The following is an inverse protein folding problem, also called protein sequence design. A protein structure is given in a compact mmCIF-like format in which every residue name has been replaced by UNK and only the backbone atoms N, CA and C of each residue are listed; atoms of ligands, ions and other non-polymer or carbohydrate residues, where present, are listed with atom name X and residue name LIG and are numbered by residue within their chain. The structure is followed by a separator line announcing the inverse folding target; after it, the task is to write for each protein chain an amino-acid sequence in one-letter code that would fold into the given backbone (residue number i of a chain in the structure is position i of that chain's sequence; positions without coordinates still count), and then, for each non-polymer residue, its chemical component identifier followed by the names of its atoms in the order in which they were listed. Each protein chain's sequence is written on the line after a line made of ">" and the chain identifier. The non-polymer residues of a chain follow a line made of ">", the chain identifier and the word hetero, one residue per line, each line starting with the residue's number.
data_IF_992546876522
#
_entry.id   IF_992546876522
#
_cell.length_a   1.000
_cell.length_b   1.000
_cell.length_c   1.000
_cell.angle_alpha   90.00
_cell.angle_beta   90.00
_cell.angle_gamma   90.00
#
_symmetry.space_group_name_H-M   'P 1'
#
loop_
_entity.id
_entity.type
_entity.pdbx_description
1 polymer ?
#
# COMPACT_ATOMS: atom_id res chain seq x y z
N UNK A 1 34.19 18.00 75.64
CA UNK A 1 32.81 17.53 75.94
C UNK A 1 32.27 18.28 74.97
N UNK A 2 30.49 17.02 74.35
CA UNK A 2 29.49 17.73 73.66
C UNK A 2 30.05 17.28 72.21
N UNK A 3 29.09 16.66 71.63
CA UNK A 3 28.04 15.64 71.32
C UNK A 3 28.27 14.83 70.48
N UNK A 4 28.11 14.01 69.89
CA UNK A 4 28.03 12.82 69.11
C UNK A 4 26.46 12.50 68.97
N UNK A 5 26.25 12.72 67.31
CA UNK A 5 24.97 12.23 67.17
C UNK A 5 24.76 11.97 65.64
N UNK A 6 24.70 10.85 65.24
CA UNK A 6 23.67 10.75 63.86
C UNK A 6 23.12 9.18 64.05
N UNK A 7 21.83 9.34 64.34
CA UNK A 7 21.67 8.01 64.27
C UNK A 7 20.57 8.01 63.00
N UNK A 8 20.54 7.57 61.89
CA UNK A 8 18.97 7.88 60.87
C UNK A 8 18.73 6.89 60.92
N UNK A 9 17.40 6.57 60.74
CA UNK A 9 16.23 5.44 60.88
C UNK A 9 16.14 4.49 59.76
N UNK A 10 16.32 3.30 60.63
CA UNK A 10 15.75 2.27 59.08
C UNK A 10 13.86 2.02 59.84
N UNK A 11 13.60 2.50 58.42
CA UNK A 11 12.00 2.51 58.75
C UNK A 11 11.35 1.63 56.98
N UNK A 12 11.94 0.92 56.04
CA UNK A 12 11.45 -0.01 55.40
C UNK A 12 9.97 -0.71 55.42
N UNK A 13 9.32 0.31 55.04
CA UNK A 13 7.88 -0.53 54.99
C UNK A 13 6.68 0.47 54.49
N UNK A 14 6.75 0.75 52.68
CA UNK A 14 5.21 0.50 52.38
C UNK A 14 5.28 0.89 51.01
N UNK A 15 4.55 -0.17 50.28
CA UNK A 15 4.19 0.45 48.81
C UNK A 15 4.74 0.74 47.61
N UNK A 16 4.50 -0.71 47.22
CA UNK A 16 4.30 -0.58 45.38
C UNK A 16 4.47 -1.21 44.55
N UNK A 17 3.48 -2.62 44.79
CA UNK A 17 3.40 -3.75 43.64
C UNK A 17 3.59 -2.52 42.39
N UNK A 18 4.32 -2.75 41.21
CA UNK A 18 4.17 -2.15 40.05
C UNK A 18 3.82 -3.27 39.54
N UNK A 19 2.47 -3.59 39.22
CA UNK A 19 2.01 -3.95 37.83
C UNK A 19 2.84 -3.85 36.79
N UNK A 20 3.71 -4.68 36.80
CA UNK A 20 4.40 -4.67 35.44
C UNK A 20 3.42 -5.27 34.07
N UNK A 21 2.39 -4.81 33.68
CA UNK A 21 1.30 -5.39 32.92
C UNK A 21 1.95 -5.04 31.42
N UNK A 22 2.61 -5.93 30.58
CA UNK A 22 2.74 -5.74 29.11
C UNK A 22 3.07 -4.56 28.27
N UNK A 23 4.39 -4.00 28.52
CA UNK A 23 5.25 -3.72 27.64
C UNK A 23 5.48 -4.71 26.54
N UNK A 24 4.40 -4.74 25.84
CA UNK A 24 4.46 -4.97 24.67
C UNK A 24 5.46 -4.25 23.75
N UNK A 25 6.22 -4.63 23.61
CA UNK A 25 6.82 -3.43 22.04
C UNK A 25 6.69 -3.95 21.33
N UNK A 26 5.90 -3.19 21.09
CA UNK A 26 5.04 -2.95 19.59
C UNK A 26 6.39 -3.08 19.02
N UNK A 27 7.08 -4.13 18.51
CA UNK A 27 7.95 -4.48 17.60
C UNK A 27 6.98 -3.36 16.42
N UNK A 28 7.78 -2.76 15.37
CA UNK A 28 6.83 -2.28 13.68
C UNK A 28 6.38 -3.27 13.23
N UNK A 29 5.23 -3.74 13.41
CA UNK A 29 4.72 -5.12 12.75
C UNK A 29 5.65 -5.27 11.36
N UNK A 30 6.46 -6.27 11.45
CA UNK A 30 6.70 -6.15 9.74
C UNK A 30 5.57 -6.32 8.84
N UNK A 31 5.29 -5.36 8.10
CA UNK A 31 3.62 -5.18 7.31
C UNK A 31 4.01 -6.46 6.00
N UNK A 32 3.85 -7.16 6.44
CA UNK A 32 3.89 -8.44 5.64
C UNK A 32 2.72 -8.49 4.72
N UNK A 33 2.98 -8.28 3.83
CA UNK A 33 1.74 -8.60 3.05
C UNK A 33 2.52 -7.96 1.29
N UNK A 34 2.04 -8.72 -0.28
CA UNK A 34 1.90 -7.95 -1.23
C UNK A 34 0.56 -7.46 -1.27
N UNK A 35 0.23 -6.23 -2.32
CA UNK A 35 -0.96 -5.69 -2.89
C UNK A 35 -0.47 -5.78 -4.51
N UNK A 36 -1.69 -5.14 -5.15
CA UNK A 36 -1.94 -5.30 -6.48
C UNK A 36 -2.33 -3.79 -7.08
N UNK A 37 -1.71 -3.13 -8.23
CA UNK A 37 -2.10 -2.02 -8.37
C UNK A 37 -2.74 -2.13 -10.06
N UNK A 38 -4.07 -1.35 -10.18
CA UNK A 38 -4.39 -1.40 -11.58
C UNK A 38 -4.40 -0.22 -12.41
N UNK A 39 -3.74 -0.17 -12.99
CA UNK A 39 -3.80 1.10 -14.00
C UNK A 39 -4.37 0.90 -14.78
N UNK A 40 -4.77 2.63 -15.53
CA UNK A 40 -5.47 2.56 -16.42
C UNK A 40 -4.81 4.05 -17.00
N UNK A 41 -4.35 4.26 -17.80
CA UNK A 41 -3.62 5.47 -18.60
C UNK A 41 -4.29 5.94 -19.86
N UNK A 42 -4.47 7.44 -20.13
CA UNK A 42 -5.60 7.67 -21.43
C UNK A 42 -4.98 7.61 -21.96
N UNK A 43 -4.48 7.34 -23.61
CA UNK A 43 -3.66 7.65 -24.74
C UNK A 43 -4.19 8.86 -25.45
N UNK A 44 -5.21 9.80 -24.53
CA UNK A 44 -6.07 10.66 -25.50
C UNK A 44 -4.79 12.17 -25.24
N UNK A 45 -4.81 12.20 -27.06
CA UNK A 45 -3.64 13.10 -27.04
C UNK A 45 -2.12 12.70 -27.67
N UNK A 46 -2.00 11.42 -27.54
CA UNK A 46 -0.75 10.79 -27.84
C UNK A 46 0.01 11.49 -29.07
N UNK A 47 0.38 11.59 -29.22
CA UNK A 47 1.22 12.59 -30.59
C UNK A 47 2.26 11.49 -31.24
N UNK A 48 3.05 10.58 -29.67
CA UNK A 48 4.11 9.85 -30.43
C UNK A 48 3.78 8.74 -30.21
N UNK A 49 2.72 7.92 -30.39
CA UNK A 49 2.15 6.34 -30.82
C UNK A 49 3.18 5.27 -29.92
N UNK A 50 2.50 5.64 -29.09
CA UNK A 50 2.81 4.71 -27.97
C UNK A 50 2.32 3.42 -28.63
N UNK A 51 3.07 2.26 -28.42
CA UNK A 51 2.96 1.21 -28.39
C UNK A 51 3.22 0.27 -27.33
N UNK A 52 3.81 0.13 -26.24
CA UNK A 52 4.37 -0.64 -25.31
C UNK A 52 4.47 0.29 -24.05
N UNK A 53 4.28 -0.05 -22.88
CA UNK A 53 4.62 0.75 -21.75
C UNK A 53 5.36 -0.21 -20.60
N UNK A 54 5.92 -0.05 -19.79
CA UNK A 54 6.56 -1.11 -18.71
C UNK A 54 6.08 0.17 -17.69
N UNK A 55 6.04 -0.52 -16.00
CA UNK A 55 6.18 0.31 -14.98
C UNK A 55 6.89 -0.59 -13.55
N UNK A 56 7.46 -0.01 -12.98
CA UNK A 56 8.57 -0.10 -12.29
C UNK A 56 8.19 0.59 -10.72
N UNK A 57 8.40 -0.39 -9.71
CA UNK A 57 8.13 -0.01 -8.21
C UNK A 57 9.49 0.16 -7.54
N UNK A 58 9.20 1.03 -6.64
CA UNK A 58 10.87 1.09 -6.22
C UNK A 58 10.75 2.04 -4.81
N UNK A 59 11.34 1.31 -3.75
CA UNK A 59 11.16 2.45 -2.59
C UNK A 59 12.11 2.24 -1.50
N UNK A 60 12.87 2.89 -0.37
CA UNK A 60 13.93 2.64 0.10
C UNK A 60 14.84 1.63 0.70
N UNK A 61 13.32 0.79 1.07
CA UNK A 61 13.33 -0.38 1.60
C UNK A 61 12.93 -1.67 0.42
N UNK A 62 12.68 -1.39 -0.42
CA UNK A 62 12.94 -2.68 -1.50
C UNK A 62 14.43 -2.55 -2.34
N UNK A 63 14.29 -4.30 -2.47
CA UNK A 63 15.21 -4.37 -3.67
C UNK A 63 14.50 -3.86 -4.94
N UNK A 64 15.68 -3.49 -6.00
CA UNK A 64 15.02 -3.03 -7.27
C UNK A 64 14.25 -4.18 -7.70
N UNK A 65 12.96 -3.75 -8.56
CA UNK A 65 12.32 -4.32 -9.23
C UNK A 65 12.33 -4.76 -10.43
N UNK A 66 11.61 -6.29 -11.10
CA UNK A 66 11.90 -5.99 -12.60
C UNK A 66 10.70 -5.08 -13.13
N UNK A 67 10.79 -4.54 -14.47
CA UNK A 67 9.88 -3.59 -15.17
C UNK A 67 8.76 -4.81 -15.07
N UNK A 68 7.56 -4.35 -15.03
CA UNK A 68 6.40 -5.10 -15.35
C UNK A 68 5.72 -4.44 -17.03
N UNK A 69 5.32 -5.15 -17.34
CA UNK A 69 4.77 -4.80 -18.99
C UNK A 69 3.34 -4.62 -18.90
N UNK A 70 3.22 -3.00 -19.45
CA UNK A 70 1.88 -3.13 -19.57
C UNK A 70 1.17 -2.72 -20.80
N UNK A 71 -0.37 -3.15 -21.08
CA UNK A 71 -0.79 -3.71 -22.11
C UNK A 71 -1.16 -2.30 -22.72
N UNK A 72 -1.51 -1.87 -24.36
CA UNK A 72 -1.54 -1.17 -25.03
C UNK A 72 -2.59 -1.24 -26.21
N UNK A 73 -3.60 -0.71 -25.65
CA UNK A 73 -4.55 -0.75 -26.94
C UNK A 73 -5.99 0.39 -26.41
N UNK A 74 -6.58 -0.23 -27.28
CA UNK A 74 -7.87 0.75 -27.70
C UNK A 74 -7.96 2.28 -26.80
N UNK A 75 -6.77 2.72 -27.13
CA UNK A 75 -6.18 4.22 -26.70
C UNK A 75 -5.63 4.41 -25.16
N UNK A 76 -5.58 3.11 -24.90
CA UNK A 76 -5.13 3.31 -23.39
C UNK A 76 -3.87 2.33 -22.93
N UNK A 77 -2.96 2.76 -21.73
CA UNK A 77 -2.45 1.90 -21.51
C UNK A 77 -2.44 1.46 -19.69
N UNK A 78 -2.92 0.31 -19.98
CA UNK A 78 -3.56 -0.56 -18.79
C UNK A 78 -2.66 -1.62 -18.64
N UNK A 79 -2.80 -2.22 -17.17
CA UNK A 79 -2.40 -3.23 -16.52
C UNK A 79 -2.27 -3.46 -14.96
N UNK A 80 -1.84 -4.35 -14.89
CA UNK A 80 -1.68 -4.81 -12.93
C UNK A 80 -0.27 -4.75 -12.59
N UNK A 81 0.03 -3.88 -11.29
CA UNK A 81 1.75 -4.07 -10.78
C UNK A 81 0.99 -5.21 -9.63
N UNK A 82 1.80 -6.34 -9.91
CA UNK A 82 1.04 -7.18 -8.44
C UNK A 82 2.82 -7.79 -7.60
N UNK A 83 2.35 -8.07 -6.57
CA UNK A 83 3.48 -8.20 -5.23
C UNK A 83 4.36 -7.21 -5.13
N UNK A 84 3.49 -6.09 -4.73
CA UNK A 84 3.92 -4.88 -4.22
C UNK A 84 3.88 -5.01 -2.69
N UNK A 85 5.03 -4.74 -1.84
CA UNK A 85 5.44 -4.43 -0.96
C UNK A 85 4.47 -3.73 0.02
N UNK A 86 3.68 -3.87 0.98
CA UNK A 86 3.30 -3.29 1.78
C UNK A 86 3.79 -2.25 2.33
N UNK A 87 3.92 -1.05 2.62
CA UNK A 87 4.02 0.35 3.04
C UNK A 87 4.23 1.92 2.32
N UNK A 88 4.79 2.47 3.11
CA UNK A 88 4.29 4.03 2.77
C UNK A 88 4.97 4.20 1.81
N UNK A 89 5.06 5.53 0.45
CA UNK A 89 5.76 5.78 -0.61
C UNK A 89 6.40 4.87 -1.29
N UNK A 90 5.88 3.91 -2.08
CA UNK A 90 6.18 3.17 -3.02
C UNK A 90 5.98 4.31 -3.77
N UNK A 91 6.88 4.39 -4.90
CA UNK A 91 7.18 4.93 -6.36
C UNK A 91 7.18 4.18 -7.36
N UNK A 92 5.64 4.45 -8.25
CA UNK A 92 5.52 3.76 -9.55
C UNK A 92 5.94 4.86 -10.35
N UNK A 93 6.92 3.96 -10.99
CA UNK A 93 7.80 4.78 -12.15
C UNK A 93 7.00 4.08 -13.36
N UNK A 94 6.61 4.57 -14.44
CA UNK A 94 5.82 4.46 -15.68
C UNK A 94 6.97 5.03 -16.86
N UNK A 95 7.06 3.85 -17.92
CA UNK A 95 7.38 4.70 -19.11
C UNK A 95 7.00 3.86 -19.89
N UNK A 96 6.84 4.63 -21.29
CA UNK A 96 5.72 4.19 -22.62
C UNK A 96 6.76 4.46 -23.99
N UNK A 97 6.85 3.69 -24.52
CA UNK A 97 7.66 3.14 -25.97
C UNK A 97 6.71 3.35 -26.95
N UNK A 98 7.64 3.89 -28.00
CA UNK A 98 7.03 4.55 -29.83
C UNK A 98 7.66 2.77 -30.20
N UNK A 99 7.12 2.90 -31.80
CA UNK A 99 7.39 1.59 -32.75
C UNK A 99 8.67 1.36 -32.66
N UNK A 100 9.40 2.70 -32.33
CA UNK A 100 11.21 2.44 -32.82
C UNK A 100 11.70 2.18 -31.50
N UNK A 101 10.91 1.88 -30.31
CA UNK A 101 11.61 1.12 -28.99
C UNK A 101 12.07 2.05 -27.85
N UNK A 102 11.79 3.80 -28.31
CA UNK A 102 12.45 4.78 -27.83
C UNK A 102 11.02 5.50 -26.74
N UNK A 103 11.98 5.73 -26.00
CA UNK A 103 11.00 5.90 -24.08
C UNK A 103 10.85 7.60 -24.66
N UNK A 104 9.25 7.81 -24.87
CA UNK A 104 8.13 8.79 -25.41
C UNK A 104 7.22 9.30 -24.22
N UNK A 105 7.21 8.87 -23.29
CA UNK A 105 6.58 9.53 -22.05
C UNK A 105 7.00 8.80 -20.86
N UNK A 106 6.99 9.49 -20.08
CA UNK A 106 7.69 9.23 -18.44
C UNK A 106 7.01 9.52 -17.60
N UNK A 107 7.03 9.16 -16.27
CA UNK A 107 6.32 10.00 -15.03
C UNK A 107 5.97 8.86 -13.91
N UNK A 108 6.51 9.44 -12.76
CA UNK A 108 6.32 8.30 -11.42
C UNK A 108 5.29 9.47 -10.53
N UNK A 109 4.84 8.56 -9.16
CA UNK A 109 4.04 9.22 -8.26
C UNK A 109 4.16 7.95 -7.25
N UNK A 110 3.88 8.64 -5.72
CA UNK A 110 4.61 7.99 -4.56
C UNK A 110 2.86 7.85 -4.44
N UNK A 111 2.88 6.39 -3.79
CA UNK A 111 1.42 5.91 -3.35
C UNK A 111 1.94 5.21 -2.09
N UNK A 112 1.05 5.24 -1.08
CA UNK A 112 0.96 4.37 -0.14
C UNK A 112 0.38 2.89 0.20
N UNK A 113 0.71 2.30 0.50
CA UNK A 113 0.35 0.61 -0.12
C UNK A 113 0.12 0.06 1.66
N UNK A 114 -1.42 -0.14 1.50
CA UNK A 114 -1.36 -0.67 2.90
C UNK A 114 -2.48 -1.88 2.43
N UNK A 115 -2.82 -2.73 3.43
CA UNK A 115 -3.17 -4.50 3.41
C UNK A 115 -4.39 -4.38 3.59
N UNK A 116 -5.52 -5.10 2.51
CA UNK A 116 -6.48 -4.42 2.10
C UNK A 116 -7.66 -3.41 2.35
N UNK A 117 -6.74 -2.12 2.28
CA UNK A 117 -7.40 -1.16 1.57
C UNK A 117 -7.37 -0.49 0.35
N UNK A 118 -8.03 0.30 -0.72
CA UNK A 118 -7.81 0.84 -1.76
C UNK A 118 -6.81 2.36 -1.37
N UNK A 119 -5.94 2.27 -2.21
CA UNK A 119 -5.01 3.79 -2.47
C UNK A 119 -4.93 3.95 -3.34
N UNK A 120 -5.38 5.48 -3.50
CA UNK A 120 -5.41 6.42 -4.89
C UNK A 120 -4.06 7.35 -5.01
N UNK A 121 -3.58 7.16 -6.51
CA UNK A 121 -2.92 7.90 -6.82
C UNK A 121 -2.75 8.70 -8.08
N UNK A 122 -2.17 9.47 -8.31
CA UNK A 122 -2.52 10.37 -9.62
C UNK A 122 -0.85 10.10 -10.24
N UNK A 123 -1.03 9.76 -11.19
CA UNK A 123 0.24 9.37 -12.04
C UNK A 123 0.44 10.41 -13.23
N UNK A 124 1.50 11.49 -13.87
CA UNK A 124 1.41 12.07 -14.81
C UNK A 124 2.64 11.69 -15.63
N UNK A 125 2.10 11.23 -17.17
CA UNK A 125 3.59 11.20 -17.90
C UNK A 125 3.39 12.10 -18.71
N UNK A 126 5.05 12.34 -18.48
CA UNK A 126 5.54 13.80 -19.20
C UNK A 126 6.26 13.60 -20.93
N UNK A 127 6.08 14.15 -21.68
CA UNK A 127 6.89 13.61 -23.21
C UNK A 127 8.26 13.93 -23.00
N UNK A 128 8.93 13.07 -23.29
CA UNK A 128 10.18 12.95 -23.84
C UNK A 128 10.67 13.94 -25.01
N UNK A 129 11.06 15.21 -24.97
CA UNK A 129 11.22 16.23 -26.72
C UNK A 129 11.97 15.46 -27.34
N UNK A 130 12.74 15.11 -26.71
CA UNK A 130 14.03 14.04 -27.56
C UNK A 130 13.87 12.92 -28.68
N UNK A 131 12.59 12.41 -27.83
CA UNK A 131 12.58 10.98 -28.66
C UNK A 131 11.22 11.47 -29.62
N UNK A 132 10.58 12.41 -29.27
CA UNK A 132 9.54 12.61 -29.69
C UNK A 132 9.07 14.43 -29.86
N UNK A 133 9.80 14.54 -30.99
CA UNK A 133 9.90 15.73 -30.84
C UNK A 133 8.86 16.43 -31.33
N UNK A 134 7.91 17.93 -30.87
CA UNK A 134 6.40 18.44 -31.51
C UNK A 134 6.55 19.61 -30.29
N UNK A 135 5.22 20.41 -31.30
CA UNK A 135 4.90 21.43 -30.17
C UNK A 135 4.10 21.79 -29.45
N UNK A 136 3.65 20.01 -28.91
CA UNK A 136 2.42 20.09 -28.04
C UNK A 136 2.66 19.49 -26.49
N UNK A 137 2.19 20.16 -25.33
CA UNK A 137 2.25 19.46 -24.06
C UNK A 137 1.34 18.57 -23.73
N UNK A 138 1.61 17.14 -24.43
CA UNK A 138 0.52 16.25 -23.98
C UNK A 138 1.28 15.62 -23.08
N UNK A 139 0.95 15.71 -21.36
CA UNK A 139 0.86 15.28 -20.31
C UNK A 139 -0.22 14.32 -20.09
N UNK A 140 -0.19 13.18 -19.89
CA UNK A 140 -1.06 12.01 -19.57
C UNK A 140 -1.08 11.66 -18.23
N UNK A 141 -2.76 11.99 -17.63
CA UNK A 141 -3.13 11.75 -16.56
C UNK A 141 -3.52 10.22 -16.32
N UNK A 142 -3.06 9.80 -14.97
CA UNK A 142 -3.44 8.46 -14.59
C UNK A 142 -4.39 8.70 -13.36
N UNK A 143 -5.17 7.89 -13.02
CA UNK A 143 -5.39 7.56 -11.61
C UNK A 143 -5.28 5.91 -11.07
N UNK A 144 -4.34 5.87 -10.40
CA UNK A 144 -4.02 4.33 -10.46
C UNK A 144 -4.98 4.04 -8.88
N UNK A 145 -5.41 3.06 -9.07
CA UNK A 145 -6.02 2.03 -7.27
C UNK A 145 -5.04 1.14 -6.96
N UNK A 146 -4.37 0.87 -6.10
CA UNK A 146 -4.03 -0.12 -5.33
C UNK A 146 -4.79 -1.16 -4.32
N UNK A 147 -5.36 -2.54 -5.12
CA UNK A 147 -6.23 -3.09 -4.27
C UNK A 147 -5.26 -3.86 -3.66
N UNK A 148 -5.75 -4.06 -1.90
CA UNK A 148 -5.05 -4.91 -1.36
C UNK A 148 -5.62 -6.31 -1.11
N UNK A 149 -5.03 -7.48 -1.99
CA UNK A 149 -5.42 -8.38 -1.93
C UNK A 149 -4.97 -9.55 -0.83
N UNK A 150 -5.46 -8.72 0.62
CA UNK A 150 -5.16 -9.90 1.94
C UNK A 150 -6.39 -10.68 1.86
N UNK A 151 -6.23 -11.98 2.49
CA UNK A 151 -7.27 -12.87 2.88
C UNK A 151 -8.63 -11.72 3.16
N UNK A 152 -9.34 -11.99 2.44
CA UNK A 152 -10.56 -11.51 3.84
C UNK A 152 -10.53 -11.27 4.99
N UNK A 153 -9.89 -10.16 6.09
CA UNK A 153 -10.63 -10.09 7.12
C UNK A 153 -12.70 -10.49 6.86
N UNK A 154 -12.71 -11.60 6.34
CA UNK A 154 -14.04 -12.23 7.10
C UNK A 154 -13.50 -12.14 8.65
N UNK A 155 -13.44 -11.29 9.22
CA UNK A 155 -13.71 -11.39 10.71
C UNK A 155 -15.08 -12.44 10.88
N UNK A 156 -14.99 -13.27 11.09
CA UNK A 156 -15.61 -14.37 11.83
C UNK A 156 -16.18 -13.26 12.96
N UNK A 157 -16.52 -13.08 12.86
CA UNK A 157 -17.01 -12.43 14.71
C UNK A 157 -17.90 -13.75 14.83
N UNK A 158 -17.44 -14.60 15.56
CA UNK A 158 -17.52 -15.67 16.60
C UNK A 158 -18.32 -14.29 17.93
N UNK A 159 -19.56 -13.92 17.33
CA UNK A 159 -20.33 -14.24 17.92
C UNK A 159 -21.04 -14.93 19.34
N UNK A 160 -20.38 -14.49 20.43
CA UNK A 160 -20.16 -15.34 21.27
C UNK A 160 -21.69 -15.65 22.20
N UNK A 161 -21.88 -17.04 22.60
CA UNK A 161 -23.46 -17.27 22.86
C UNK A 161 -24.51 -16.21 22.93
N UNK A 162 -25.21 -16.01 21.63
CA UNK A 162 -26.13 -15.24 21.25
C UNK A 162 -27.04 -15.61 21.94
N UNK A 163 -28.09 -14.86 23.01
CA UNK A 163 -29.57 -15.60 23.76
C UNK A 163 -30.42 -16.72 22.97
N UNK A 164 -30.84 -17.73 23.71
CA UNK A 164 -31.44 -18.53 22.99
C UNK A 164 -32.96 -17.93 22.49
N UNK A 165 -33.84 -17.79 21.99
CA UNK A 165 -35.28 -16.98 21.60
C UNK A 165 -35.51 -18.63 21.38
N UNK A 166 -36.23 -19.22 22.15
CA UNK A 166 -37.18 -20.69 21.93
C UNK A 166 -38.28 -20.05 20.92
N UNK A 167 -37.47 -20.49 19.42
CA UNK A 167 -38.62 -20.79 18.07
C UNK A 167 -39.54 -22.21 18.23
N UNK A 168 -40.32 -21.72 18.63
CA UNK A 168 -41.65 -22.78 18.86
C UNK A 168 -41.34 -24.31 17.57
N UNK A 169 -41.78 -25.29 18.09
CA UNK A 169 -41.26 -26.46 17.59
C UNK A 169 -42.72 -26.03 16.28
N UNK A 170 -42.80 -25.95 14.81
CA UNK A 170 -43.37 -26.81 13.66
C UNK A 170 -42.69 -27.75 13.33
N UNK A 171 -42.89 -28.86 13.51
CA UNK A 171 -43.11 -29.99 12.01
C UNK A 171 -44.05 -31.30 12.73
N UNK A 172 -44.71 -31.12 11.24
CA UNK A 172 -46.10 -31.38 10.93
C UNK A 172 -45.84 -33.10 11.37
N UNK A 173 -46.91 -34.06 11.23
CA UNK A 173 -47.30 -35.38 11.76
C UNK A 173 -47.52 -35.77 10.98
N UNK A 174 -47.58 -36.79 10.31
CA UNK A 174 -48.69 -37.28 8.69
C UNK A 174 -49.26 -38.54 9.47
#
# INVERSE_FOLDING_TARGET
>A
MKRTGWGFVLGTSCALLIAACGAGSEEPGNIEGTESVKMSISLAGDACGVISAEATVTAQDLPPTPPQYLYVGNGYIEGYLSNIPVGPRRIVDVRAYNGAGREVYAGSAAVDVYQGSVSYAQLQLKRNQQNCPGTGTGDIYIIGTLEGTGPSQDAGYDAGPGPVYDAGSAFDAG
#
